data_IF_176128456771
#
_entry.id   IF_176128456771
#
_cell.length_a   1.000
_cell.length_b   1.000
_cell.length_c   1.000
_cell.angle_alpha   90.00
_cell.angle_beta   90.00
_cell.angle_gamma   90.00
#
_symmetry.space_group_name_H-M   'P 1'
#
loop_
_entity.id
_entity.type
_entity.pdbx_description
1 polymer ?
#
# COMPACT_ATOMS: atom_id res chain seq x y z
N UNK A 1 9.12 -0.72 9.96
CA UNK A 1 8.64 -0.65 10.80
C UNK A 1 8.44 -0.62 11.19
N UNK A 2 8.54 -0.64 10.74
CA UNK A 2 7.67 -0.89 11.05
C UNK A 2 7.52 -0.65 11.78
N UNK A 3 7.34 -0.77 11.24
CA UNK A 3 6.91 -0.72 12.28
C UNK A 3 6.71 -0.61 12.74
N UNK A 4 6.71 -0.48 12.45
CA UNK A 4 6.69 -0.99 12.78
C UNK A 4 6.21 -0.85 13.33
N UNK A 5 5.92 -0.55 13.54
CA UNK A 5 5.70 -0.95 14.45
C UNK A 5 5.50 -1.01 14.98
N UNK A 6 5.49 -0.38 14.80
CA UNK A 6 5.67 0.10 15.66
C UNK A 6 5.32 0.02 16.32
N UNK A 7 5.76 0.13 17.26
CA UNK A 7 5.34 0.39 17.99
C UNK A 7 5.01 -0.08 18.65
N UNK A 8 4.88 0.43 18.68
CA UNK A 8 4.95 -0.11 20.56
C UNK A 8 4.77 -0.54 20.44
N UNK A 9 5.01 -0.40 20.76
CA UNK A 9 5.60 -1.18 21.23
C UNK A 9 5.73 -0.23 22.11
N UNK A 10 6.48 -1.13 22.23
CA UNK A 10 5.89 -0.83 23.21
C UNK A 10 6.49 -1.35 23.58
N UNK A 11 6.54 -1.70 23.91
CA UNK A 11 7.38 -2.43 24.33
C UNK A 11 7.30 -2.98 24.06
N UNK A 12 6.67 -3.71 24.10
CA UNK A 12 6.92 -4.46 24.20
C UNK A 12 6.91 -5.49 23.31
N UNK A 13 7.49 -5.38 22.91
CA UNK A 13 7.58 -6.80 22.82
C UNK A 13 6.99 -7.46 22.60
N UNK A 14 6.23 -7.08 22.07
CA UNK A 14 5.11 -8.60 21.65
C UNK A 14 5.12 -8.60 20.92
N UNK A 15 5.53 -9.75 20.66
CA UNK A 15 5.51 -10.22 19.24
C UNK A 15 4.81 -9.69 18.64
N UNK A 16 4.08 -10.39 18.06
CA UNK A 16 3.64 -9.53 16.65
C UNK A 16 2.62 -10.40 16.82
N UNK A 17 2.14 -11.24 17.06
CA UNK A 17 1.16 -11.74 17.64
C UNK A 17 0.51 -11.12 17.02
N UNK A 18 0.23 -9.62 17.42
CA UNK A 18 -0.65 -9.45 16.18
C UNK A 18 -1.22 -8.99 15.11
N UNK A 19 -2.37 -9.29 15.75
CA UNK A 19 -3.00 -9.60 14.00
C UNK A 19 -3.27 -8.36 13.27
N UNK A 20 -2.57 -7.67 13.53
CA UNK A 20 -2.76 -5.71 13.17
C UNK A 20 -2.20 -6.07 11.56
N UNK A 21 -3.60 -4.99 11.12
CA UNK A 21 -3.33 -5.60 9.05
C UNK A 21 -3.42 -3.39 8.95
N UNK A 22 -2.75 -3.58 8.13
CA UNK A 22 -2.33 -1.91 8.15
C UNK A 22 -2.80 -1.62 6.12
N UNK A 23 -3.39 -0.81 6.05
CA UNK A 23 -4.50 -0.75 5.21
C UNK A 23 -3.49 0.93 4.14
N UNK A 24 -3.25 0.87 3.26
CA UNK A 24 -2.89 1.75 2.81
C UNK A 24 -3.99 2.61 2.25
N UNK A 25 -4.72 3.68 2.35
CA UNK A 25 -6.49 4.19 2.29
C UNK A 25 -6.28 5.66 1.62
N UNK A 26 -7.23 5.41 0.38
CA UNK A 26 -7.90 6.82 0.15
C UNK A 26 -9.29 7.06 0.65
N UNK A 27 -9.58 8.00 1.35
CA UNK A 27 -11.43 8.03 1.43
C UNK A 27 -11.90 8.09 0.37
N UNK A 28 -11.22 8.86 -0.43
CA UNK A 28 -12.49 8.97 -1.53
C UNK A 28 -12.55 8.20 -2.56
N UNK A 29 -11.83 6.72 -1.94
CA UNK A 29 -11.88 5.75 -3.61
C UNK A 29 -13.00 4.75 -2.47
N UNK A 30 -14.01 4.17 -3.60
CA UNK A 30 -14.78 3.37 -2.94
C UNK A 30 -14.76 1.64 -2.93
N UNK A 31 -13.77 1.56 -4.10
CA UNK A 31 -12.75 0.33 -3.68
C UNK A 31 -12.04 0.70 -2.03
N UNK A 32 -11.47 1.60 -2.05
CA UNK A 32 -10.99 1.72 -0.68
C UNK A 32 -11.35 1.24 0.75
N UNK A 33 -12.34 2.77 0.59
CA UNK A 33 -13.60 2.06 1.43
C UNK A 33 -14.49 0.71 1.58
N UNK A 34 -14.63 0.10 0.40
CA UNK A 34 -14.97 -0.82 0.74
C UNK A 34 -14.01 -2.36 1.47
N UNK A 35 -13.25 -2.49 1.15
CA UNK A 35 -11.82 -3.02 1.26
C UNK A 35 -11.99 -3.00 3.07
N UNK A 36 -11.81 -1.30 3.45
CA UNK A 36 -11.45 -0.91 5.03
C UNK A 36 -12.97 -1.87 5.26
N UNK A 37 -13.73 -1.58 5.01
CA UNK A 37 -14.95 -2.25 5.78
C UNK A 37 -15.44 -3.74 6.07
N UNK A 38 -15.01 -4.64 4.83
CA UNK A 38 -14.44 -5.60 5.20
C UNK A 38 -13.27 -6.11 6.16
N UNK A 39 -12.14 -5.55 6.05
CA UNK A 39 -11.39 -5.85 6.93
C UNK A 39 -12.14 -5.22 8.70
N UNK A 40 -12.53 -4.35 8.74
CA UNK A 40 -13.74 -4.10 9.69
C UNK A 40 -14.60 -5.07 10.37
N UNK A 41 -15.37 -5.60 9.54
CA UNK A 41 -16.32 -6.61 9.58
C UNK A 41 -16.02 -8.02 9.97
N UNK A 42 -14.25 -8.32 9.47
CA UNK A 42 -13.99 -9.51 9.87
C UNK A 42 -13.03 -9.26 11.33
N UNK A 43 -13.40 -7.88 11.97
CA UNK A 43 -12.70 -8.20 13.29
C UNK A 43 -11.15 -7.82 13.56
N UNK A 44 -10.52 -7.86 12.56
CA UNK A 44 -9.09 -7.64 12.35
C UNK A 44 -8.78 -5.96 12.80
N UNK A 45 -7.73 -6.01 13.79
CA UNK A 45 -7.08 -4.12 13.77
C UNK A 45 -6.62 -3.95 13.02
N UNK A 46 -6.90 -2.82 12.55
CA UNK A 46 -6.34 -1.88 11.32
C UNK A 46 -5.83 -0.65 11.65
N UNK A 47 -4.59 -0.88 10.79
CA UNK A 47 -3.50 0.34 10.78
C UNK A 47 -4.31 1.60 10.01
N UNK A 48 -5.19 2.41 9.80
CA UNK A 48 -4.85 3.09 8.45
C UNK A 48 -4.18 4.30 8.06
N UNK A 49 -3.03 3.98 6.95
CA UNK A 49 -2.40 4.78 6.37
C UNK A 49 -3.05 5.87 5.54
N UNK A 50 -3.23 7.34 5.68
CA UNK A 50 -3.53 7.91 4.54
C UNK A 50 -2.42 8.27 3.84
N UNK A 51 -2.19 7.20 2.36
CA UNK A 51 -1.23 7.54 1.64
C UNK A 51 -0.83 8.92 1.22
N UNK A 52 -1.73 9.32 0.45
CA UNK A 52 -1.66 10.69 0.14
C UNK A 52 -0.74 11.91 0.85
N UNK A 53 -0.98 11.67 2.28
CA UNK A 53 -0.35 12.58 2.91
C UNK A 53 0.68 11.79 3.54
N UNK A 54 1.00 10.76 3.53
CA UNK A 54 1.84 10.10 4.15
C UNK A 54 2.55 8.57 3.17
N UNK A 55 2.92 8.97 2.21
CA UNK A 55 2.94 7.90 1.41
C UNK A 55 4.05 6.50 1.97
N UNK A 56 4.46 5.67 1.60
CA UNK A 56 5.07 4.53 1.68
C UNK A 56 6.37 5.53 1.09
N UNK A 57 7.62 4.49 1.97
CA UNK A 57 9.17 5.10 1.75
C UNK A 57 9.24 4.28 0.67
N UNK A 58 10.89 4.33 -0.25
CA UNK A 58 11.45 3.93 -1.14
C UNK A 58 11.49 1.92 -0.62
N UNK A 59 11.92 1.83 0.34
CA UNK A 59 12.32 1.04 1.19
C UNK A 59 10.76 -0.01 1.03
N UNK A 60 9.91 0.22 1.60
CA UNK A 60 8.01 0.14 1.49
C UNK A 60 8.16 -0.63 0.47
N UNK A 61 7.95 0.48 -0.85
CA UNK A 61 7.66 0.26 -2.15
C UNK A 61 8.02 -0.93 -2.33
N UNK A 62 9.26 -0.92 -2.57
CA UNK A 62 10.23 -2.12 -3.25
C UNK A 62 10.12 -3.65 -2.70
N UNK A 63 9.26 -3.63 -1.09
CA UNK A 63 8.86 -4.73 -0.70
C UNK A 63 7.54 -5.25 -0.94
N UNK A 64 6.92 -4.03 -1.53
CA UNK A 64 5.45 -3.95 -1.24
C UNK A 64 5.50 -4.93 -3.27
N UNK A 65 5.89 -4.11 -4.02
CA UNK A 65 6.44 -4.35 -5.32
C UNK A 65 6.94 -5.97 -5.56
N UNK A 66 7.71 -6.54 -4.47
CA UNK A 66 8.34 -7.74 -4.27
C UNK A 66 7.05 -8.93 -4.07
N UNK A 67 6.61 -8.34 -3.17
CA UNK A 67 5.69 -9.25 -2.67
C UNK A 67 4.24 -9.46 -3.22
N UNK A 68 3.97 -8.78 -4.07
CA UNK A 68 3.17 -8.14 -5.17
C UNK A 68 3.09 -9.43 -6.38
N UNK A 69 4.61 -9.47 -6.72
CA UNK A 69 5.47 -9.17 -7.78
C UNK A 69 4.63 -8.65 -8.93
N UNK A 70 5.27 -7.39 -9.06
CA UNK A 70 4.75 -6.49 -9.79
C UNK A 70 5.93 -5.63 -10.25
N UNK A 71 5.97 -4.99 -11.19
CA UNK A 71 7.22 -3.85 -11.30
C UNK A 71 6.34 -2.69 -11.67
N UNK A 72 6.95 -1.49 -11.15
CA UNK A 72 6.84 -0.56 -10.69
C UNK A 72 5.33 0.10 -11.74
N UNK A 73 5.79 0.18 -12.59
CA UNK A 73 4.40 0.64 -13.28
C UNK A 73 2.79 0.13 -13.60
N UNK A 74 3.25 -1.16 -12.61
CA UNK A 74 1.76 -1.95 -12.59
C UNK A 74 1.31 -1.60 -11.37
N UNK A 75 2.23 -0.42 -10.16
CA UNK A 75 1.67 -0.64 -9.11
C UNK A 75 1.21 0.82 -9.28
N UNK A 76 1.37 1.75 -10.94
CA UNK A 76 0.68 2.97 -10.83
C UNK A 76 -0.43 2.37 -11.52
N UNK A 77 -1.59 3.56 -11.48
CA UNK A 77 -2.35 4.67 -12.03
C UNK A 77 -2.54 5.14 -13.25
N UNK A 78 -2.45 4.30 -14.52
CA UNK A 78 -1.37 5.49 -15.87
C UNK A 78 -2.73 5.89 -16.25
N UNK A 79 -3.94 6.14 -15.58
CA UNK A 79 -4.94 7.00 -16.02
C UNK A 79 -5.26 8.06 -15.38
N UNK A 80 -3.86 8.65 -14.25
CA UNK A 80 -3.93 10.06 -13.32
C UNK A 80 -2.85 10.97 -14.59
N UNK A 81 -3.53 12.31 -14.55
CA UNK A 81 -2.63 12.65 -15.96
C UNK A 81 -1.66 12.79 -15.10
N UNK A 82 -0.88 12.66 -13.92
CA UNK A 82 0.63 13.29 -13.33
C UNK A 82 1.53 12.14 -14.35
N UNK A 83 0.70 10.74 -14.70
CA UNK A 83 1.22 9.98 -15.21
C UNK A 83 1.96 10.47 -16.65
N UNK A 84 0.85 10.98 -17.31
CA UNK A 84 1.39 11.39 -18.62
C UNK A 84 2.20 12.56 -18.60
N UNK A 85 1.62 13.85 -17.58
CA UNK A 85 2.96 14.85 -17.22
C UNK A 85 4.26 14.54 -16.86
N UNK A 86 4.75 13.18 -16.40
CA UNK A 86 5.99 13.20 -15.88
C UNK A 86 6.20 12.31 -16.79
N UNK A 87 5.63 11.92 -18.22
CA UNK A 87 5.94 10.81 -19.50
C UNK A 87 6.58 9.59 -18.09
N UNK A 88 5.87 8.60 -17.93
CA UNK A 88 6.47 7.74 -16.99
C UNK A 88 6.30 6.33 -17.83
N UNK A 89 5.47 6.51 -19.10
CA UNK A 89 5.82 5.39 -19.80
C UNK A 89 6.81 5.40 -20.33
N UNK A 90 8.08 6.29 -20.46
CA UNK A 90 9.75 6.68 -20.96
C UNK A 90 10.12 4.86 -20.75
N UNK A 91 10.41 4.08 -21.78
CA UNK A 91 11.09 3.01 -21.29
C UNK A 91 12.79 3.21 -20.67
N UNK A 92 13.24 4.07 -20.97
CA UNK A 92 14.31 5.06 -20.65
C UNK A 92 14.39 5.11 -19.12
N UNK A 93 13.21 4.77 -18.19
CA UNK A 93 13.06 5.10 -16.93
C UNK A 93 13.93 3.89 -15.91
N UNK A 94 14.37 4.22 -15.08
CA UNK A 94 14.73 3.02 -14.15
C UNK A 94 14.28 2.77 -13.30
N UNK A 95 14.54 1.58 -12.81
CA UNK A 95 13.51 1.08 -11.47
C UNK A 95 13.04 2.59 -10.66
N UNK A 96 14.27 3.28 -9.93
CA UNK A 96 13.96 3.89 -8.91
C UNK A 96 13.42 5.65 -9.54
N UNK A 97 13.96 5.96 -10.39
CA UNK A 97 12.86 6.82 -10.86
C UNK A 97 11.73 6.96 -10.98
N UNK A 98 11.19 5.30 -11.17
CA UNK A 98 9.83 5.06 -10.77
C UNK A 98 9.04 5.44 -10.20
N UNK A 99 10.04 4.68 -8.75
CA UNK A 99 9.44 4.57 -7.35
C UNK A 99 9.70 5.76 -6.81
N UNK A 100 10.71 6.81 -6.81
CA UNK A 100 10.45 7.90 -6.28
C UNK A 100 9.43 8.84 -7.00
N UNK A 101 8.90 8.38 -8.95
CA UNK A 101 7.87 9.42 -8.91
C UNK A 101 6.76 8.98 -7.77
N UNK A 102 6.29 7.40 -7.95
CA UNK A 102 5.64 6.97 -6.66
C UNK A 102 5.13 7.83 -5.47
N UNK A 103 6.45 8.11 -4.72
CA UNK A 103 6.54 8.83 -3.53
C UNK A 103 6.27 10.33 -3.62
N UNK A 104 6.94 10.99 -4.51
CA UNK A 104 6.19 12.09 -4.71
C UNK A 104 5.51 12.37 -5.49
N UNK A 105 4.65 11.57 -5.98
CA UNK A 105 3.41 12.14 -6.30
C UNK A 105 2.36 10.66 -6.27
N UNK A 106 2.11 10.58 -4.84
CA UNK A 106 1.36 9.31 -4.40
C UNK A 106 0.07 8.55 -4.94
N UNK A 107 -0.45 10.03 -5.73
CA UNK A 107 -1.99 9.73 -6.06
C UNK A 107 -1.63 8.84 -7.81
N UNK A 108 -0.06 8.58 -7.90
CA UNK A 108 0.11 7.72 -8.68
C UNK A 108 -0.16 5.77 -8.09
N UNK A 109 -0.06 6.07 -6.82
CA UNK A 109 -0.21 4.79 -6.33
C UNK A 109 -1.08 4.19 -6.56
N UNK A 110 -1.73 3.04 -6.91
CA UNK A 110 -2.77 2.10 -6.96
C UNK A 110 -3.03 1.85 -5.33
N UNK A 111 -4.57 1.78 -5.28
CA UNK A 111 -5.19 1.71 -4.12
C UNK A 111 -6.26 0.69 -4.16
N UNK A 112 -7.16 0.11 -2.70
CA UNK A 112 -5.74 -0.12 -1.55
C UNK A 112 -4.82 -1.00 -1.52
N UNK A 113 -4.32 -0.99 -0.68
CA UNK A 113 -2.66 -1.79 -0.30
C UNK A 113 -3.14 -2.08 0.89
N UNK A 114 -2.95 -3.54 1.34
CA UNK A 114 -3.29 -4.08 2.24
C UNK A 114 -1.92 -4.76 2.83
N UNK A 115 -1.36 -4.89 3.45
CA UNK A 115 -0.58 -5.73 4.31
C UNK A 115 -1.09 -6.30 5.63
N UNK A 116 -1.07 -7.82 5.55
CA UNK A 116 -1.24 -8.68 7.01
C UNK A 116 0.10 -9.78 7.20
N UNK A 117 0.68 -9.02 8.26
CA UNK A 117 2.18 -10.24 9.04
C UNK A 117 2.76 -9.89 7.36
N UNK A 118 3.52 -10.52 6.55
CA UNK A 118 4.19 -10.32 5.51
C UNK A 118 3.92 -11.02 4.51
N UNK A 119 2.25 -10.82 3.97
CA UNK A 119 1.32 -11.04 2.65
C UNK A 119 0.99 -9.36 2.43
N UNK A 120 0.94 -9.66 1.40
CA UNK A 120 0.27 -8.03 1.13
C UNK A 120 -0.53 -8.17 -0.50
N UNK A 121 -1.79 -7.81 -0.32
CA UNK A 121 -2.88 -7.57 -1.86
C UNK A 121 -3.22 -6.22 -1.84
N UNK A 122 -4.01 -6.10 -3.37
CA UNK A 122 -4.29 -5.16 -3.37
C UNK A 122 -5.78 -5.35 -3.93
N UNK A 123 -6.24 -4.50 -2.87
CA UNK A 123 -8.05 -4.72 -2.99
C UNK A 123 -8.86 -4.46 -4.19
N UNK A 124 -8.87 -5.20 -4.76
CA UNK A 124 -9.22 -4.97 -6.54
C UNK A 124 -9.20 -6.14 -6.87
N UNK A 125 -10.76 -6.75 -6.99
CA UNK A 125 -11.45 -6.43 -6.53
C UNK A 125 -11.64 -6.19 -4.48
N UNK A 126 -12.59 -5.51 -3.71
CA UNK A 126 -11.70 -5.31 -2.26
C UNK A 126 -12.02 -6.67 -1.72
N UNK A 127 -12.55 -7.48 -2.07
CA UNK A 127 -12.57 -8.96 -1.20
C UNK A 127 -11.50 -9.59 -1.57
N UNK A 128 -10.25 -9.44 -2.28
CA UNK A 128 -9.14 -9.79 -2.74
C UNK A 128 -8.34 -9.68 -0.87
N UNK A 129 -9.02 -8.51 -0.17
CA UNK A 129 -7.63 -7.96 1.05
C UNK A 129 -8.45 -9.13 2.14
N UNK A 130 -9.51 -10.39 1.96
CA UNK A 130 -9.72 -11.17 2.52
C UNK A 130 -8.91 -12.20 2.29
N UNK A 131 -8.64 -12.63 1.77
CA UNK A 131 -7.21 -13.71 1.20
C UNK A 131 -6.04 -14.10 2.17
N UNK A 132 -5.83 -12.92 2.89
CA UNK A 132 -4.50 -12.31 3.95
C UNK A 132 -5.02 -12.23 5.27
N UNK A 133 -5.65 -12.44 5.48
CA UNK A 133 -6.02 -11.62 6.97
C UNK A 133 -6.39 -13.23 7.89
#
# INVERSE_FOLDING_TARGET
>A
MWNIYSKTSKGDNIPRLSMAVTIYHNPRCSKSRQALKLLNEAGVDVEIIEYLKHPPDAVTIDWILANLALQPRQLMRKGEARYCELELDNQDLDRNILIESMINNPILIERPIVISNDKVRLGRPPEAVLEII
#
